data_IF_558784617219
#
_entry.id   IF_558784617219
#
_cell.length_a   1.000
_cell.length_b   1.000
_cell.length_c   1.000
_cell.angle_alpha   90.00
_cell.angle_beta   90.00
_cell.angle_gamma   90.00
#
_symmetry.space_group_name_H-M   'P 1'
#
loop_
_entity.id
_entity.type
_entity.pdbx_description
1 polymer ?
#
# COMPACT_ATOMS: atom_id res chain seq x y z
N UNK A 1 2.81 0.52 -18.84
CA UNK A 1 2.01 1.82 -17.81
C UNK A 1 3.33 2.49 -16.98
N UNK A 2 3.02 4.12 -17.29
CA UNK A 2 4.14 5.16 -16.50
C UNK A 2 3.90 4.67 -14.97
N UNK A 3 5.05 4.97 -14.58
CA UNK A 3 5.21 4.75 -12.40
C UNK A 3 4.69 6.14 -12.57
N UNK A 4 3.01 6.41 -11.60
CA UNK A 4 2.39 6.88 -11.47
C UNK A 4 2.97 8.21 -9.84
N UNK A 5 3.75 7.52 -9.67
CA UNK A 5 4.50 7.84 -8.31
C UNK A 5 6.30 8.38 -8.34
N UNK A 6 6.63 9.21 -9.02
CA UNK A 6 7.67 9.48 -9.62
C UNK A 6 7.90 11.05 -8.59
N UNK A 7 6.98 11.41 -8.25
CA UNK A 7 7.03 12.42 -7.27
C UNK A 7 7.38 11.95 -5.75
N UNK A 8 7.46 10.67 -5.27
CA UNK A 8 7.13 10.16 -4.19
C UNK A 8 8.74 9.72 -3.57
N UNK A 9 8.91 10.40 -2.19
CA UNK A 9 10.69 10.19 -1.54
C UNK A 9 11.12 8.72 -2.01
N UNK A 10 12.24 8.35 -2.17
CA UNK A 10 12.66 6.97 -1.85
C UNK A 10 12.72 5.97 -0.14
N UNK A 11 12.54 6.93 0.60
CA UNK A 11 12.11 6.27 1.51
C UNK A 11 10.47 5.67 1.19
N UNK A 12 9.99 5.89 1.05
CA UNK A 12 8.58 4.92 0.76
C UNK A 12 8.51 4.01 -0.59
N UNK A 13 9.87 3.73 -1.19
CA UNK A 13 10.19 2.59 -2.10
C UNK A 13 11.26 1.55 -1.69
N UNK A 14 11.04 1.33 -0.09
CA UNK A 14 12.01 -0.06 -0.21
C UNK A 14 11.34 -1.24 -0.90
N UNK A 15 12.41 -2.29 -0.64
CA UNK A 15 11.54 -3.56 -1.69
C UNK A 15 10.65 -4.47 -0.60
N UNK A 16 9.84 -5.04 -0.93
CA UNK A 16 8.77 -6.07 -0.64
C UNK A 16 10.44 -7.40 -0.16
N UNK A 17 10.72 -7.74 0.67
CA UNK A 17 11.24 -8.94 1.09
C UNK A 17 10.31 -10.43 0.94
N UNK A 18 11.09 -11.67 0.82
CA UNK A 18 9.99 -12.64 0.57
C UNK A 18 8.88 -12.89 1.44
N UNK A 19 9.01 -12.78 2.77
CA UNK A 19 7.84 -12.81 3.63
C UNK A 19 6.56 -11.94 3.32
N UNK A 20 6.88 -10.58 3.15
CA UNK A 20 6.18 -9.69 2.54
C UNK A 20 5.12 -9.59 1.60
N UNK A 21 6.30 -10.68 0.49
CA UNK A 21 5.68 -11.08 -0.70
C UNK A 21 4.51 -12.02 -0.47
N UNK A 22 4.83 -12.48 0.33
CA UNK A 22 4.34 -13.85 0.83
C UNK A 22 2.48 -13.98 1.21
N UNK A 23 2.99 -12.68 2.33
CA UNK A 23 1.93 -12.47 2.95
C UNK A 23 0.92 -11.81 1.91
N UNK A 24 1.36 -10.53 0.97
CA UNK A 24 0.46 -9.64 0.20
C UNK A 24 -0.06 -10.63 -1.19
N UNK A 25 1.12 -11.61 -1.77
CA UNK A 25 -0.15 -12.50 -2.08
C UNK A 25 -1.13 -13.63 -1.43
N UNK A 26 -0.90 -14.10 -0.30
CA UNK A 26 -2.24 -14.40 0.44
C UNK A 26 -3.28 -13.61 0.63
N UNK A 27 -2.80 -12.24 0.89
CA UNK A 27 -4.01 -11.16 0.75
C UNK A 27 -4.75 -10.84 -0.59
N UNK A 28 -3.70 -10.94 -1.94
CA UNK A 28 -4.47 -10.95 -3.21
C UNK A 28 -4.94 -11.89 -3.34
N UNK A 29 -4.81 -12.99 -3.24
CA UNK A 29 -5.54 -14.19 -3.31
C UNK A 29 -7.03 -14.44 -2.63
N UNK A 30 -7.34 -13.86 -1.93
CA UNK A 30 -9.02 -13.82 -0.71
C UNK A 30 -9.26 -12.34 -0.57
N UNK A 31 -8.79 -11.17 -0.79
CA UNK A 31 -9.13 -10.35 -0.26
C UNK A 31 -9.86 -8.98 -1.18
N UNK A 32 -10.10 -7.96 -0.83
CA UNK A 32 -10.97 -7.06 -2.06
C UNK A 32 -9.84 -6.06 -2.05
N UNK A 33 -8.99 -6.75 -3.08
CA UNK A 33 -7.35 -5.83 -3.76
C UNK A 33 -8.18 -4.50 -4.25
N UNK A 34 -9.22 -4.33 -5.25
CA UNK A 34 -9.67 -3.53 -6.03
C UNK A 34 -9.62 -2.08 -4.93
N UNK A 35 -10.58 -2.84 -3.81
CA UNK A 35 -10.59 -1.52 -3.41
C UNK A 35 -9.17 -0.76 -2.11
N UNK A 36 -8.53 -1.55 -1.83
CA UNK A 36 -7.29 -1.28 -1.29
C UNK A 36 -6.38 -0.95 -2.09
N UNK A 37 -6.63 -1.30 -3.15
CA UNK A 37 -5.42 -0.82 -4.58
C UNK A 37 -5.86 0.57 -5.00
N UNK A 38 -7.09 1.16 -4.69
CA UNK A 38 -7.38 2.44 -4.92
C UNK A 38 -7.11 3.54 -3.82
N UNK A 39 -7.44 3.11 -2.37
CA UNK A 39 -7.07 3.71 -1.66
C UNK A 39 -5.80 3.84 -1.44
N UNK A 40 -4.89 2.29 -1.46
CA UNK A 40 -3.38 2.68 -1.37
C UNK A 40 -3.13 3.98 -2.33
N UNK A 41 -3.38 3.81 -3.89
CA UNK A 41 -3.40 4.88 -5.05
C UNK A 41 -3.30 6.37 -4.33
N UNK A 42 -4.80 6.75 -4.18
CA UNK A 42 -5.07 7.88 -3.79
C UNK A 42 -4.24 8.81 -2.41
N UNK A 43 -3.78 7.59 -1.26
CA UNK A 43 -2.75 8.05 -0.45
C UNK A 43 -1.74 7.89 -1.17
N UNK A 44 -1.06 7.36 -1.56
CA UNK A 44 0.41 7.74 -2.15
C UNK A 44 -0.17 8.96 -3.28
N UNK A 45 -0.67 8.67 -3.78
CA UNK A 45 -0.27 10.69 -4.78
C UNK A 45 -0.69 11.35 -4.19
N UNK A 46 -1.72 11.74 -2.64
CA UNK A 46 -2.20 12.81 -1.67
C UNK A 46 -1.40 13.36 -1.11
N UNK A 47 -0.59 12.45 -0.62
CA UNK A 47 -0.41 12.60 1.10
C UNK A 47 1.46 11.91 0.92
N UNK A 48 2.17 11.36 -0.16
CA UNK A 48 3.18 11.06 -0.21
C UNK A 48 4.18 11.34 -1.17
N UNK A 49 2.95 12.13 -2.45
CA UNK A 49 3.53 12.80 -3.75
C UNK A 49 3.85 14.27 -3.21
N UNK A 50 4.54 15.11 -3.66
CA UNK A 50 5.22 16.44 -3.40
C UNK A 50 5.39 16.72 -1.46
N UNK A 51 6.34 16.88 -1.19
CA UNK A 51 7.23 18.03 0.08
C UNK A 51 6.23 17.88 1.05
N UNK A 52 5.73 17.34 1.24
CA UNK A 52 4.60 17.21 3.06
C UNK A 52 5.92 16.40 3.80
N UNK A 53 5.53 17.26 5.35
CA UNK A 53 6.66 17.13 6.20
C UNK A 53 7.09 15.40 6.25
N UNK A 54 8.35 14.92 6.38
CA UNK A 54 8.31 13.55 6.76
C UNK A 54 7.82 13.34 8.31
N UNK A 55 7.69 14.47 8.91
CA UNK A 55 6.96 13.90 10.51
C UNK A 55 5.83 13.58 10.54
N UNK A 56 4.86 13.54 9.41
CA UNK A 56 3.28 13.62 8.83
C UNK A 56 2.75 11.98 8.78
N UNK A 57 4.14 11.55 7.83
CA UNK A 57 3.68 9.97 7.54
C UNK A 57 5.22 9.14 7.68
N UNK A 58 5.59 8.56 8.90
CA UNK A 58 6.92 8.02 9.17
C UNK A 58 7.05 6.96 8.56
N UNK A 59 8.19 6.39 7.62
CA UNK A 59 8.44 5.05 6.78
C UNK A 59 8.41 3.71 7.95
N UNK A 60 8.67 3.98 8.93
CA UNK A 60 8.13 2.79 10.43
C UNK A 60 7.35 2.42 10.53
N UNK A 61 6.04 3.55 10.49
CA UNK A 61 4.57 2.49 10.17
C UNK A 61 4.14 2.03 9.40
N UNK A 62 2.98 1.39 10.10
CA UNK A 62 2.57 0.20 9.45
C UNK A 62 1.57 0.70 8.41
N UNK A 63 1.27 0.14 7.40
CA UNK A 63 0.79 0.56 5.98
C UNK A 63 -1.02 0.48 6.11
N UNK A 64 -1.08 -0.86 7.15
CA UNK A 64 -2.31 -1.03 7.33
C UNK A 64 -3.25 -0.23 8.29
N UNK A 65 -2.80 0.37 9.05
CA UNK A 65 -3.09 1.07 10.21
C UNK A 65 -3.14 2.37 9.96
N UNK A 66 -2.05 3.15 9.06
CA UNK A 66 -2.03 4.33 8.54
C UNK A 66 -3.07 4.63 7.23
N UNK A 67 -3.27 3.30 6.28
CA UNK A 67 -4.62 3.68 5.52
C UNK A 67 -6.24 3.40 6.20
N UNK A 68 -6.39 3.01 7.66
CA UNK A 68 -7.28 2.71 8.05
C UNK A 68 -7.79 4.21 8.36
N UNK A 69 -6.76 4.85 9.58
CA UNK A 69 -6.72 6.24 9.51
C UNK A 69 -7.02 7.21 8.33
N UNK A 70 -6.25 6.71 7.12
CA UNK A 70 -6.85 7.61 6.34
C UNK A 70 -8.40 7.78 5.77
N UNK A 71 -8.79 6.53 5.62
CA UNK A 71 -9.80 6.17 5.20
C UNK A 71 -11.09 6.51 5.99
N UNK A 72 -10.67 6.41 7.48
CA UNK A 72 -11.57 7.12 8.42
C UNK A 72 -11.42 8.51 8.25
N UNK A 73 -10.73 9.47 8.01
CA UNK A 73 -10.79 10.63 7.79
C UNK A 73 -11.62 10.85 6.86
N UNK A 74 -12.35 10.27 5.94
CA UNK A 74 -13.24 10.33 4.87
C UNK A 74 -14.87 9.46 5.25
N UNK A 75 -14.61 9.62 6.45
CA UNK A 75 -15.89 9.31 7.18
C UNK A 75 -16.45 7.42 6.49
N UNK A 76 -15.64 6.56 5.99
CA UNK A 76 -15.52 5.38 5.54
C UNK A 76 -15.00 4.94 6.18
N UNK A 77 -15.46 3.19 5.95
CA UNK A 77 -14.63 2.02 6.32
C UNK A 77 -13.87 1.28 5.38
N UNK A 78 -12.61 0.70 5.82
CA UNK A 78 -11.55 -0.33 4.97
C UNK A 78 -12.87 -1.70 4.88
N UNK A 79 -12.68 -2.37 3.95
CA UNK A 79 -13.58 -3.62 3.64
C UNK A 79 -13.20 -4.87 4.97
N UNK A 80 -13.58 -5.66 5.46
CA UNK A 80 -13.57 -6.39 6.71
C UNK A 80 -12.39 -7.05 6.30
N UNK A 81 -12.21 -7.85 4.95
CA UNK A 81 -11.16 -8.30 4.50
C UNK A 81 -10.22 -7.86 4.50
N UNK A 82 -10.11 -6.83 4.19
CA UNK A 82 -8.40 -5.84 4.45
C UNK A 82 -8.10 -5.88 5.84
N UNK A 83 -9.53 -5.20 6.96
CA UNK A 83 -8.76 -5.61 8.07
C UNK A 83 -8.62 -6.94 8.82
N UNK A 84 -8.66 -8.13 8.24
CA UNK A 84 -8.49 -9.65 8.99
C UNK A 84 -7.32 -10.19 7.85
N UNK A 85 -7.18 -9.96 6.45
CA UNK A 85 -5.95 -10.15 5.66
C UNK A 85 -4.89 -9.65 5.45
N UNK A 86 -5.11 -8.05 5.20
CA UNK A 86 -4.22 -7.35 4.71
C UNK A 86 -2.84 -7.68 6.29
N UNK A 87 -1.50 -7.83 5.62
CA UNK A 87 -0.32 -8.17 6.63
C UNK A 87 0.06 -6.63 7.16
N UNK A 88 -0.27 -6.52 8.87
CA UNK A 88 0.52 -5.37 9.40
C UNK A 88 1.97 -5.10 9.63
N UNK A 89 2.74 -6.07 8.84
CA UNK A 89 4.23 -6.14 8.69
C UNK A 89 4.66 -5.66 7.73
N UNK A 90 3.29 -4.89 6.89
CA UNK A 90 3.84 -3.81 5.48
C UNK A 90 3.83 -2.73 6.31
N UNK A 91 5.29 -1.93 5.85
CA UNK A 91 5.67 -0.52 6.75
C UNK A 91 5.47 0.10 5.37
N UNK A 92 5.31 1.55 5.82
CA UNK A 92 4.78 2.67 4.88
C UNK A 92 6.03 2.61 4.06
N UNK A 93 7.30 2.95 4.69
CA UNK A 93 8.48 2.35 3.39
C UNK A 93 8.14 1.72 2.51
N UNK A 94 7.21 0.81 2.74
CA UNK A 94 6.83 -0.31 1.48
C UNK A 94 6.16 -0.46 0.15
N UNK A 95 5.46 1.24 0.89
CA UNK A 95 4.14 0.85 0.03
C UNK A 95 3.91 1.69 -1.21
N UNK A 96 4.61 2.38 -2.27
CA UNK A 96 4.81 2.00 -3.39
C UNK A 96 5.51 0.60 -3.84
N UNK A 97 5.99 -0.33 -3.20
CA UNK A 97 6.47 -2.02 -3.89
C UNK A 97 4.61 -2.31 -3.56
N UNK A 98 4.17 -2.35 -2.66
CA UNK A 98 3.21 -3.32 -2.21
C UNK A 98 1.92 -2.50 -3.37
N UNK A 99 1.79 -1.40 -3.46
CA UNK A 99 1.05 -0.82 -4.66
C UNK A 99 1.08 -1.85 -5.95
N UNK A 100 2.30 -1.72 -6.51
CA UNK A 100 3.23 -2.29 -7.81
C UNK A 100 2.50 -4.03 -7.58
N UNK A 101 2.46 -4.37 -6.48
CA UNK A 101 2.38 -5.80 -6.54
C UNK A 101 1.01 -6.69 -6.54
N UNK A 102 0.33 -5.94 -5.96
CA UNK A 102 -1.37 -5.59 -5.76
C UNK A 102 -1.75 -5.78 -7.72
N UNK A 103 -0.89 -4.66 -8.29
CA UNK A 103 -1.34 -4.08 -9.74
C UNK A 103 -0.99 -5.60 -10.37
N UNK A 104 0.30 -5.63 -10.49
CA UNK A 104 1.00 -7.03 -11.08
C UNK A 104 0.10 -8.28 -10.50
N UNK A 105 -0.55 -8.73 -9.66
CA UNK A 105 -1.13 -9.74 -9.35
C UNK A 105 -2.21 -9.78 -10.08
N UNK A 106 -2.82 -8.87 -10.00
CA UNK A 106 -4.48 -8.79 -10.75
C UNK A 106 -3.97 -8.51 -12.42
N UNK A 107 -3.35 -8.96 -12.89
CA UNK A 107 -2.94 -8.70 -14.31
C UNK A 107 -2.26 -10.05 -14.96
N UNK A 108 -2.06 -10.64 -13.73
CA UNK A 108 -1.43 -12.09 -14.41
C UNK A 108 -0.05 -11.99 -14.57
N UNK A 109 0.68 -10.52 -14.55
CA UNK A 109 1.99 -11.02 -14.51
C UNK A 109 2.63 -11.44 -13.87
N UNK A 110 4.07 -11.83 -14.17
CA UNK A 110 5.11 -13.64 -13.46
C UNK A 110 5.70 -12.20 -12.31
N UNK A 111 5.21 -12.09 -11.00
CA UNK A 111 5.84 -11.51 -9.75
C UNK A 111 7.01 -11.98 -9.81
N UNK A 112 7.92 -12.30 -10.59
CA UNK A 112 9.51 -12.41 -10.44
C UNK A 112 10.06 -11.24 -9.74
#
# INVERSE_FOLDING_TARGET
SQDPFVGIGDQYRKPLDEEARRLLMGFCSRGSVQAVRLEMHQFLLLHLNTNRDPELYRPDWGLKETLQSYVESKDLDLPPDVEELFPAEIRLSQAVAAWKFTVAFKQGRSLR
#
